data_IF_660209496583
#
_entry.id   IF_660209496583
#
_cell.length_a   1.000
_cell.length_b   1.000
_cell.length_c   1.000
_cell.angle_alpha   90.00
_cell.angle_beta   90.00
_cell.angle_gamma   90.00
#
_symmetry.space_group_name_H-M   'P 1'
#
loop_
_entity.id
_entity.type
_entity.pdbx_description
1 polymer ?
#
# COMPACT_ATOMS: atom_id res chain seq x y z
N UNK A 1 1.21 -2.10 6.53
CA UNK A 1 0.45 -1.73 5.65
C UNK A 1 1.06 -2.14 3.87
N UNK A 2 0.36 -2.79 3.22
CA UNK A 2 0.86 -2.88 1.98
C UNK A 2 -0.40 -1.70 0.32
N UNK A 3 -0.07 -1.52 -0.56
CA UNK A 3 -0.72 -0.91 -1.25
C UNK A 3 -0.69 -2.44 -3.07
N UNK A 4 -1.77 -3.15 -2.89
CA UNK A 4 -1.37 -4.31 -3.70
C UNK A 4 -1.67 -3.34 -5.41
N UNK A 5 -2.18 -2.37 -5.13
CA UNK A 5 -2.09 -1.46 -6.98
C UNK A 5 -0.73 -1.16 -7.23
N UNK A 6 0.36 -0.92 -6.21
CA UNK A 6 1.51 -0.38 -6.44
C UNK A 6 2.60 -1.40 -6.46
N UNK A 7 2.22 -2.66 -5.93
CA UNK A 7 2.80 -4.21 -5.99
C UNK A 7 2.73 -4.23 -7.56
N UNK A 8 1.23 -4.40 -8.16
CA UNK A 8 0.93 -4.92 -9.05
C UNK A 8 1.54 -4.20 -9.96
N UNK A 9 1.89 -2.40 -10.44
CA UNK A 9 1.77 -1.83 -11.48
C UNK A 9 3.81 -2.18 -11.34
N UNK A 10 4.13 -2.10 -10.39
CA UNK A 10 5.77 -2.56 -10.67
C UNK A 10 5.69 -3.68 -11.24
N UNK A 11 5.23 -4.83 -10.67
CA UNK A 11 5.70 -5.99 -10.94
C UNK A 11 4.79 -6.28 -12.73
N UNK A 12 3.88 -6.00 -12.77
CA UNK A 12 3.50 -6.08 -14.54
C UNK A 12 4.42 -4.70 -15.20
N UNK A 13 4.95 -4.22 -14.74
CA UNK A 13 6.22 -3.60 -15.89
C UNK A 13 7.20 -4.25 -16.33
N UNK A 14 7.71 -5.00 -14.76
CA UNK A 14 8.64 -5.86 -14.81
C UNK A 14 8.81 -6.99 -16.13
N UNK A 15 7.41 -7.92 -16.04
CA UNK A 15 6.79 -8.95 -16.81
C UNK A 15 6.86 -8.32 -18.47
N UNK A 16 6.69 -7.43 -18.82
CA UNK A 16 6.78 -6.94 -20.14
C UNK A 16 8.32 -7.24 -20.36
N UNK A 17 9.46 -7.65 -19.48
CA UNK A 17 10.75 -7.51 -20.02
C UNK A 17 10.60 -9.05 -19.47
N UNK A 18 9.86 -10.34 -19.23
CA UNK A 18 9.69 -10.99 -19.38
C UNK A 18 9.78 -12.40 -20.34
N UNK A 19 10.18 -13.52 -20.08
CA UNK A 19 9.76 -14.37 -21.22
C UNK A 19 9.55 -15.54 -20.68
N UNK A 20 9.11 -16.96 -21.66
CA UNK A 20 8.79 -18.18 -21.42
C UNK A 20 8.24 -18.53 -19.62
N UNK A 21 8.45 -19.48 -19.21
CA UNK A 21 8.05 -19.92 -17.77
C UNK A 21 8.37 -18.74 -16.45
N UNK A 22 9.48 -17.34 -16.65
CA UNK A 22 9.33 -16.46 -15.85
C UNK A 22 7.91 -15.69 -15.86
N UNK A 23 7.62 -15.51 -17.59
CA UNK A 23 6.57 -14.81 -18.34
C UNK A 23 5.55 -15.55 -17.37
N UNK A 24 4.89 -17.05 -17.65
CA UNK A 24 3.85 -17.33 -17.43
C UNK A 24 3.66 -16.98 -15.67
N UNK A 25 4.79 -17.19 -14.46
CA UNK A 25 4.67 -17.27 -13.66
C UNK A 25 4.28 -15.91 -13.04
N UNK A 26 4.85 -14.98 -13.60
CA UNK A 26 4.33 -13.62 -13.14
C UNK A 26 3.13 -13.63 -13.63
N UNK A 27 2.53 -13.75 -15.13
CA UNK A 27 0.81 -13.63 -14.93
C UNK A 27 0.44 -14.40 -14.01
N UNK A 28 0.66 -15.74 -13.74
CA UNK A 28 -0.29 -16.59 -12.87
C UNK A 28 -0.46 -15.87 -11.52
N UNK A 29 0.69 -15.19 -10.98
CA UNK A 29 0.75 -14.20 -9.82
C UNK A 29 -0.56 -12.94 -10.01
N UNK A 30 0.05 -12.45 -11.00
CA UNK A 30 -0.68 -10.83 -11.08
C UNK A 30 -2.33 -10.75 -11.60
N UNK A 31 -2.92 -11.89 -12.86
CA UNK A 31 -3.30 -11.72 -13.14
C UNK A 31 -4.29 -13.25 -13.63
N UNK A 32 -4.06 -14.26 -13.05
CA UNK A 32 -4.34 -15.46 -13.19
C UNK A 32 -4.03 -16.32 -14.79
N UNK A 33 -5.35 -15.80 -15.68
CA UNK A 33 -5.54 -15.99 -17.10
C UNK A 33 -5.09 -15.05 -18.01
N UNK A 34 -4.99 -13.86 -17.22
CA UNK A 34 -5.05 -12.65 -17.97
C UNK A 34 -3.88 -12.54 -18.40
N UNK A 35 -3.65 -13.09 -19.98
CA UNK A 35 -2.05 -12.40 -20.70
C UNK A 35 -1.34 -10.96 -19.90
N UNK A 36 0.02 -10.52 -20.28
CA UNK A 36 0.22 -9.40 -19.46
C UNK A 36 -0.04 -8.03 -20.53
N UNK A 37 0.19 -8.39 -21.85
CA UNK A 37 -0.73 -7.39 -22.98
C UNK A 37 -2.19 -6.81 -22.49
N UNK A 38 -2.70 -7.82 -22.56
CA UNK A 38 -4.44 -7.52 -21.74
C UNK A 38 -4.27 -6.81 -20.35
N UNK A 39 -3.48 -7.11 -19.23
CA UNK A 39 -3.50 -6.52 -18.05
C UNK A 39 -2.82 -5.09 -17.72
N UNK A 40 -1.58 -5.28 -18.75
CA UNK A 40 -1.16 -3.64 -19.23
C UNK A 40 -2.63 -2.63 -19.81
N UNK A 41 -3.34 -2.90 -20.59
CA UNK A 41 -4.62 -2.22 -20.56
C UNK A 41 -5.66 -1.68 -19.24
N UNK A 42 -5.64 -3.13 -18.78
CA UNK A 42 -6.20 -2.78 -17.61
C UNK A 42 -6.04 -2.00 -16.16
N UNK A 43 -4.40 -2.27 -16.61
CA UNK A 43 -3.82 -1.47 -15.26
C UNK A 43 -3.76 0.02 -15.79
N UNK A 44 -3.40 0.37 -17.15
CA UNK A 44 -3.29 1.82 -17.81
C UNK A 44 -4.49 2.45 -17.58
N UNK A 45 -5.79 1.79 -17.71
CA UNK A 45 -7.03 2.28 -17.83
C UNK A 45 -7.23 2.50 -16.28
N UNK A 46 -7.42 1.63 -15.57
CA UNK A 46 -7.53 1.70 -14.12
C UNK A 46 -6.61 3.00 -13.36
N UNK A 47 -5.33 2.63 -13.70
CA UNK A 47 -4.40 3.99 -12.92
C UNK A 47 -4.83 5.38 -13.29
N UNK A 48 -5.04 5.49 -14.72
CA UNK A 48 -5.79 7.03 -15.29
C UNK A 48 -6.70 7.36 -15.18
N UNK A 49 -7.72 6.37 -15.02
CA UNK A 49 -8.81 6.76 -14.22
C UNK A 49 -9.42 6.86 -12.74
N UNK A 50 -8.68 7.08 -11.92
CA UNK A 50 -8.35 6.68 -10.19
C UNK A 50 -8.36 8.20 -9.96
N UNK A 51 -9.46 8.52 -9.32
CA UNK A 51 -10.19 10.05 -9.42
C UNK A 51 -8.82 11.10 -8.20
N UNK A 52 -8.38 11.59 -8.63
CA UNK A 52 -7.55 12.75 -8.28
C UNK A 52 -8.05 13.82 -8.53
N UNK A 53 -8.20 14.90 -6.73
CA UNK A 53 -8.66 15.73 -6.81
C UNK A 53 -8.38 16.36 -5.70
N UNK A 54 -8.55 18.57 -5.51
CA UNK A 54 -7.42 18.71 -4.13
C UNK A 54 -7.57 18.20 -2.77
N UNK A 55 -9.42 17.53 -2.28
CA UNK A 55 -9.23 17.37 -1.00
C UNK A 55 -9.31 15.72 -1.17
N UNK A 56 -8.92 15.05 -2.03
CA UNK A 56 -9.05 13.86 -2.30
C UNK A 56 -7.32 13.33 -3.47
N UNK A 57 -6.58 13.66 -2.74
CA UNK A 57 -5.07 13.04 -3.70
C UNK A 57 -4.80 11.91 -3.76
N UNK A 58 -4.59 11.41 -4.95
CA UNK A 58 -4.05 10.08 -5.04
C UNK A 58 -3.03 10.29 -6.24
N UNK A 59 -2.40 9.77 -6.34
CA UNK A 59 -0.75 9.72 -7.30
C UNK A 59 0.06 8.81 -7.43
N UNK A 60 0.01 7.84 -8.23
CA UNK A 60 0.64 6.89 -8.94
C UNK A 60 2.09 7.55 -9.99
N UNK A 61 3.19 7.10 -9.58
CA UNK A 61 4.34 7.76 -9.87
C UNK A 61 5.30 6.65 -10.67
N UNK A 62 5.46 6.33 -11.78
CA UNK A 62 6.71 4.68 -12.17
C UNK A 62 7.78 5.15 -12.72
N UNK A 63 8.61 4.86 -12.33
CA UNK A 63 10.27 5.17 -13.08
C UNK A 63 10.97 4.10 -13.29
N UNK A 64 11.76 4.42 -14.17
CA UNK A 64 12.67 2.53 -14.64
C UNK A 64 14.20 3.47 -14.05
N UNK A 65 15.07 2.98 -13.90
CA UNK A 65 16.48 3.42 -13.67
C UNK A 65 16.99 2.15 -14.11
N UNK A 66 18.13 2.39 -15.53
CA UNK A 66 19.30 1.21 -15.63
C UNK A 66 20.76 1.91 -16.24
N UNK A 67 21.34 1.11 -16.18
CA UNK A 67 22.52 1.20 -15.81
C UNK A 67 23.31 1.64 -17.70
N UNK A 68 23.92 2.70 -17.54
CA UNK A 68 25.19 3.90 -18.57
C UNK A 68 25.97 3.11 -18.88
N UNK A 69 26.15 1.97 -19.30
CA UNK A 69 27.01 1.00 -19.77
C UNK A 69 26.61 -0.62 -20.58
N UNK A 70 27.08 0.17 -22.07
CA UNK A 70 26.50 0.24 -23.10
C UNK A 70 27.06 -2.23 -23.16
N UNK A 71 28.51 -1.80 -22.85
CA UNK A 71 28.95 -2.99 -23.04
C UNK A 71 28.38 -3.77 -22.05
N UNK A 72 27.91 -3.78 -20.59
CA UNK A 72 27.41 -4.65 -19.87
C UNK A 72 25.81 -4.71 -20.13
N UNK A 73 25.31 -3.84 -20.43
CA UNK A 73 23.51 -4.06 -20.65
C UNK A 73 22.87 -3.35 -21.60
N UNK A 74 22.37 -4.36 -22.40
CA UNK A 74 21.66 -3.30 -24.18
C UNK A 74 20.40 -3.69 -23.62
N UNK A 75 19.27 -2.55 -23.66
CA UNK A 75 18.16 -2.71 -22.95
C UNK A 75 17.12 -2.74 -24.69
N UNK A 76 16.31 -3.57 -24.18
CA UNK A 76 15.37 -3.80 -25.60
C UNK A 76 14.38 -2.11 -25.31
N UNK A 77 14.42 -1.79 -27.10
CA UNK A 77 13.47 -0.69 -26.94
C UNK A 77 12.10 -0.77 -26.54
N UNK A 78 11.34 -1.79 -27.20
CA UNK A 78 9.96 -2.40 -26.72
C UNK A 78 9.39 -2.40 -25.18
N UNK A 79 10.28 -2.76 -24.57
CA UNK A 79 10.40 -2.84 -23.06
C UNK A 79 10.11 -1.59 -22.81
N UNK A 80 11.11 -0.43 -22.90
CA UNK A 80 11.07 0.91 -22.36
C UNK A 80 9.70 1.35 -22.87
N UNK A 81 9.57 1.30 -23.97
CA UNK A 81 8.09 1.77 -25.05
C UNK A 81 7.04 1.56 -24.36
N UNK A 82 6.50 0.26 -24.01
CA UNK A 82 5.53 -0.44 -23.31
C UNK A 82 5.71 0.63 -21.82
N UNK A 83 6.22 0.56 -21.49
CA UNK A 83 6.35 0.50 -19.61
C UNK A 83 6.19 2.57 -19.82
N UNK A 84 6.45 3.02 -20.93
CA UNK A 84 6.34 4.86 -21.42
C UNK A 84 4.92 4.57 -21.61
N UNK A 85 4.56 3.28 -22.31
CA UNK A 85 2.94 3.99 -22.91
C UNK A 85 1.79 3.28 -21.72
N UNK A 86 1.85 2.69 -20.99
CA UNK A 86 1.18 1.58 -20.06
C UNK A 86 1.14 1.74 -18.91
N UNK A 87 2.28 2.67 -18.56
CA UNK A 87 2.59 2.73 -16.84
C UNK A 87 2.79 4.36 -16.91
N UNK A 88 2.99 4.79 -17.79
CA UNK A 88 3.55 6.51 -17.51
C UNK A 88 5.11 6.53 -17.03
N UNK A 89 5.69 5.15 -17.44
CA UNK A 89 6.88 5.17 -16.44
C UNK A 89 8.09 6.02 -17.09
N UNK A 90 8.84 6.88 -16.35
CA UNK A 90 9.87 7.91 -16.26
C UNK A 90 10.83 6.97 -16.99
N UNK A 91 11.54 7.19 -17.58
CA UNK A 91 12.65 6.34 -18.00
C UNK A 91 14.53 7.35 -17.35
N UNK A 92 15.30 6.51 -16.89
CA UNK A 92 16.26 7.03 -16.50
C UNK A 92 17.30 6.21 -17.04
N UNK A 93 18.10 6.86 -18.22
CA UNK A 93 19.91 5.84 -18.16
C UNK A 93 20.72 6.40 -16.85
N UNK A 94 21.31 5.78 -16.36
CA UNK A 94 21.59 5.99 -15.21
C UNK A 94 23.16 5.38 -14.99
N UNK A 95 24.11 6.25 -14.18
CA UNK A 95 26.02 5.60 -14.61
C UNK A 95 25.74 4.73 -12.83
N UNK A 96 24.79 4.75 -12.19
CA UNK A 96 24.66 3.61 -10.70
C UNK A 96 25.58 3.88 -9.89
N UNK A 97 25.57 5.65 -9.56
CA UNK A 97 27.14 6.17 -8.80
C UNK A 97 26.44 6.22 -7.22
N UNK A 98 26.93 6.75 -6.58
CA UNK A 98 26.49 7.39 -5.00
C UNK A 98 25.41 8.59 -5.34
N UNK A 99 25.58 9.28 -6.79
CA UNK A 99 24.58 10.55 -7.28
C UNK A 99 23.10 9.94 -7.91
N UNK A 100 23.53 8.99 -8.56
CA UNK A 100 22.24 7.62 -8.87
C UNK A 100 21.58 7.02 -7.66
N UNK A 101 21.93 6.70 -6.55
CA UNK A 101 21.26 6.60 -5.61
C UNK A 101 20.62 8.07 -4.81
N UNK A 102 21.05 9.31 -4.28
CA UNK A 102 20.49 10.12 -4.54
C UNK A 102 19.62 10.71 -5.04
N UNK A 103 19.59 10.49 -6.48
CA UNK A 103 18.75 11.73 -7.54
C UNK A 103 17.35 10.14 -7.51
N UNK A 104 17.61 8.60 -7.12
CA UNK A 104 16.11 7.90 -7.00
C UNK A 104 15.52 8.01 -5.97
N UNK A 105 16.71 8.12 -4.93
CA UNK A 105 15.85 8.21 -2.71
C UNK A 105 14.79 10.23 -3.04
N UNK A 106 15.55 10.70 -3.79
CA UNK A 106 14.93 12.17 -4.60
C UNK A 106 13.89 12.71 -4.91
N UNK A 107 13.45 11.49 -6.58
CA UNK A 107 12.89 11.04 -7.23
C UNK A 107 11.48 10.34 -5.97
N UNK A 108 11.87 9.67 -5.26
CA UNK A 108 10.67 8.95 -4.79
C UNK A 108 10.44 10.28 -3.37
N UNK A 109 11.12 10.58 -2.68
CA UNK A 109 10.47 12.03 -2.30
C UNK A 109 9.75 12.96 -2.76
N UNK A 110 9.88 13.42 -3.88
CA UNK A 110 9.69 14.34 -4.58
C UNK A 110 8.19 13.56 -4.99
N UNK A 111 7.86 12.55 -5.64
CA UNK A 111 6.67 11.73 -6.24
C UNK A 111 5.81 11.21 -4.84
N UNK A 112 6.17 11.51 -3.60
CA UNK A 112 5.24 10.93 -2.39
C UNK A 112 5.24 12.06 -1.42
N UNK A 113 5.56 13.40 -2.14
CA UNK A 113 5.25 14.61 -1.42
C UNK A 113 5.75 14.75 0.25
N UNK A 114 7.02 13.97 0.03
CA UNK A 114 8.20 14.01 1.19
C UNK A 114 7.90 12.71 2.03
N UNK A 115 6.52 11.82 2.11
CA UNK A 115 6.02 11.12 2.70
C UNK A 115 6.85 9.78 2.99
N UNK A 116 7.31 9.75 2.17
CA UNK A 116 8.98 8.69 1.90
C UNK A 116 10.35 9.39 1.43
N UNK A 117 10.99 9.75 2.20
CA UNK A 117 12.29 10.31 2.44
C UNK A 117 13.11 9.16 1.66
N UNK A 118 13.44 7.92 1.32
CA UNK A 118 14.89 6.81 0.73
C UNK A 118 13.55 5.46 1.24
N UNK A 119 13.93 5.32 -0.53
CA UNK A 119 13.89 3.62 -0.34
C UNK A 119 14.63 2.46 -0.72
N UNK A 120 15.96 3.00 -1.30
CA UNK A 120 17.54 2.40 -1.08
C UNK A 120 18.73 3.03 -0.16
N UNK A 121 18.94 2.70 0.21
CA UNK A 121 20.45 2.68 1.13
C UNK A 121 21.53 2.82 0.18
N UNK A 122 21.79 1.39 -0.83
CA UNK A 122 22.76 1.41 -1.56
C UNK A 122 22.55 1.12 -2.67
N UNK A 123 23.38 0.96 -4.09
CA UNK A 123 23.63 0.31 -5.21
C UNK A 123 24.37 -0.76 -5.18
N UNK A 124 24.11 -2.03 -5.33
CA UNK A 124 24.61 -2.81 -5.74
C UNK A 124 25.82 -3.05 -7.16
N UNK A 125 26.64 -3.75 -6.94
CA UNK A 125 27.37 -3.32 -8.04
C UNK A 125 27.01 -4.24 -9.26
N UNK A 126 26.42 -5.09 -9.12
CA UNK A 126 25.65 -6.12 -9.84
C UNK A 126 24.03 -5.76 -10.45
N UNK A 127 23.60 -4.59 -9.73
CA UNK A 127 22.28 -4.29 -9.87
C UNK A 127 22.65 -3.59 -11.86
N UNK A 128 21.53 -3.47 -12.16
CA UNK A 128 21.11 -3.33 -13.60
C UNK A 128 20.75 -2.24 -14.22
N UNK A 129 19.22 -2.80 -13.10
CA UNK A 129 18.28 -1.79 -13.33
C UNK A 129 17.23 -1.82 -12.09
N UNK A 130 16.14 -0.88 -11.62
CA UNK A 130 15.07 -0.62 -10.89
C UNK A 130 14.06 -0.14 -11.55
N UNK A 131 13.19 -0.67 -11.13
CA UNK A 131 11.83 -0.38 -11.44
C UNK A 131 10.91 -0.05 -9.91
N UNK A 132 10.56 1.03 -10.43
CA UNK A 132 9.93 1.91 -8.87
C UNK A 132 8.91 2.13 -9.16
N UNK A 133 7.59 1.90 -8.11
CA UNK A 133 6.06 2.52 -7.73
C UNK A 133 6.16 3.45 -7.03
N UNK A 134 5.38 4.41 -7.19
CA UNK A 134 5.69 4.96 -5.94
C UNK A 134 4.22 5.58 -5.95
N UNK A 135 2.98 5.54 -4.98
CA UNK A 135 1.44 5.82 -4.56
C UNK A 135 1.43 6.43 -3.44
N UNK A 136 0.61 7.53 -3.73
CA UNK A 136 0.50 8.57 -2.37
C UNK A 136 -1.15 8.98 -2.32
N UNK A 137 -1.36 8.59 -1.37
CA UNK A 137 -3.12 8.94 -0.57
C UNK A 137 -3.05 10.03 0.42
N UNK A 138 -3.61 11.34 -0.12
CA UNK A 138 -3.87 12.33 1.07
C UNK A 138 -5.51 12.70 0.93
N UNK A 139 -6.60 12.30 1.51
CA UNK A 139 -7.40 12.52 1.51
C UNK A 139 -8.25 13.26 2.36
N UNK A 140 -9.23 14.29 2.30
CA UNK A 140 -10.01 14.67 3.42
C UNK A 140 -11.60 13.86 4.10
N UNK A 141 -11.62 13.36 5.20
CA UNK A 141 -13.07 12.45 5.54
C UNK A 141 -14.40 13.42 4.55
N UNK A 142 -15.19 13.07 4.11
CA UNK A 142 -16.37 13.72 3.95
C UNK A 142 -17.31 14.34 5.09
N UNK A 143 -17.06 13.64 6.07
CA UNK A 143 -17.16 14.57 7.26
C UNK A 143 -16.07 14.06 8.48
N UNK A 144 -15.49 15.37 8.57
CA UNK A 144 -14.37 15.46 9.35
C UNK A 144 -14.72 15.28 10.66
N UNK A 145 -13.81 14.92 11.72
CA UNK A 145 -13.84 14.92 13.14
C UNK A 145 -13.57 16.36 13.69
N UNK A 146 -14.57 17.16 14.61
CA UNK A 146 -14.25 17.99 15.41
C UNK A 146 -13.51 17.65 16.64
N UNK A 147 -12.88 19.24 17.60
CA UNK A 147 -12.47 18.73 18.83
C UNK A 147 -13.58 18.07 20.03
N UNK A 148 -14.67 17.90 19.68
CA UNK A 148 -15.94 17.81 20.86
C UNK A 148 -15.96 15.68 20.04
N UNK A 149 -15.41 15.44 18.66
CA UNK A 149 -15.33 14.06 18.72
C UNK A 149 -14.24 13.85 18.99
N UNK A 150 -13.11 14.33 19.73
CA UNK A 150 -11.95 13.67 20.03
C UNK A 150 -12.00 13.29 21.50
N UNK A 151 -11.15 11.81 21.92
CA UNK A 151 -10.98 12.18 23.90
C UNK A 151 -9.96 10.85 23.71
N UNK A 152 -9.36 10.71 25.04
CA UNK A 152 -8.12 10.15 25.60
C UNK A 152 -8.92 8.44 25.55
N UNK A 153 -8.57 7.18 24.90
CA UNK A 153 -8.97 6.08 24.97
C UNK A 153 -8.35 5.07 25.43
N UNK A 154 -8.21 3.83 25.58
CA UNK A 154 -7.09 2.58 25.96
C UNK A 154 -7.37 1.76 24.34
N UNK A 155 -6.39 1.66 23.88
CA UNK A 155 -6.15 0.89 23.00
C UNK A 155 -5.77 -0.70 23.61
N UNK A 156 -5.74 -1.91 23.48
CA UNK A 156 -5.53 -2.92 23.67
C UNK A 156 -4.66 -3.64 22.52
N UNK A 157 -3.02 -3.82 22.56
CA UNK A 157 -2.35 -4.12 21.23
C UNK A 157 -2.52 -5.33 21.36
N UNK A 158 -1.86 -6.06 20.14
CA UNK A 158 -1.82 -7.23 19.73
C UNK A 158 -1.09 -8.30 20.87
N UNK A 159 0.10 -7.88 22.26
CA UNK A 159 0.72 -8.02 23.23
C UNK A 159 -0.29 -7.69 24.34
N UNK A 160 -1.33 -7.26 24.60
CA UNK A 160 -1.95 -7.22 25.64
C UNK A 160 -1.42 -6.26 26.25
N UNK A 161 -0.75 -5.48 25.59
CA UNK A 161 -0.29 -4.20 26.51
C UNK A 161 -1.12 -2.98 26.76
N UNK A 162 -1.91 -1.69 27.07
CA UNK A 162 -2.64 -1.10 27.23
C UNK A 162 -1.92 -0.18 26.77
N UNK A 163 -2.42 1.00 25.82
CA UNK A 163 -2.15 1.94 25.10
C UNK A 163 -2.90 3.13 25.02
N UNK A 164 -2.89 4.01 25.63
CA UNK A 164 -3.47 5.34 25.79
C UNK A 164 -3.40 6.07 24.42
N UNK A 165 -4.24 6.52 23.40
CA UNK A 165 -4.05 7.43 22.47
C UNK A 165 -5.42 7.77 22.49
N UNK A 166 -5.74 9.25 21.14
CA UNK A 166 -6.27 9.69 20.84
C UNK A 166 -7.46 8.95 19.89
N UNK A 167 -8.62 8.74 20.50
CA UNK A 167 -9.45 8.49 19.88
C UNK A 167 -10.76 9.60 18.87
N UNK A 168 -11.35 9.03 17.98
CA UNK A 168 -12.41 9.44 17.41
C UNK A 168 -13.59 9.02 17.13
N UNK A 169 -15.05 9.69 17.56
CA UNK A 169 -15.98 9.18 17.42
C UNK A 169 -16.70 9.88 16.42
N UNK A 170 -17.51 9.09 15.20
CA UNK A 170 -18.72 9.49 14.65
C UNK A 170 -19.41 8.41 14.54
N UNK A 171 -20.71 8.84 13.58
CA UNK A 171 -21.75 8.42 13.26
C UNK A 171 -21.89 8.03 12.09
N UNK A 172 -21.90 6.83 11.32
CA UNK A 172 -21.36 6.03 9.95
C UNK A 172 -22.79 5.25 9.45
N UNK A 173 -23.26 5.09 8.28
CA UNK A 173 -23.79 4.72 8.08
C UNK A 173 -24.30 3.36 6.78
N UNK A 174 -22.98 2.91 6.84
CA UNK A 174 -22.33 1.47 6.21
C UNK A 174 -21.96 0.63 6.98
N UNK A 175 -23.22 -0.26 8.12
CA UNK A 175 -22.23 -1.72 8.83
C UNK A 175 -21.60 -2.88 7.87
N UNK A 176 -20.53 -3.29 8.22
CA UNK A 176 -20.15 -4.40 8.04
C UNK A 176 -20.51 -5.61 9.20
N UNK A 177 -20.40 -6.80 8.30
CA UNK A 177 -20.61 -8.05 8.85
C UNK A 177 -20.32 -9.18 8.06
N UNK A 178 -19.04 -9.80 8.44
CA UNK A 178 -19.27 -10.92 7.81
C UNK A 178 -19.05 -12.30 8.68
N UNK A 179 -19.70 -12.26 9.31
CA UNK A 179 -19.92 -13.65 10.60
C UNK A 179 -18.42 -13.46 11.51
N UNK A 180 -17.56 -12.94 10.59
CA UNK A 180 -16.07 -13.16 11.83
C UNK A 180 -15.47 -11.88 12.46
N UNK A 181 -16.28 -10.74 12.03
CA UNK A 181 -15.32 -9.70 11.78
C UNK A 181 -16.68 -8.57 11.84
N UNK A 182 -16.43 -7.89 12.25
CA UNK A 182 -17.93 -6.63 12.35
C UNK A 182 -17.02 -4.97 12.14
N UNK A 183 -17.78 -4.21 11.67
CA UNK A 183 -17.01 -3.05 11.04
C UNK A 183 -17.47 -1.87 10.54
N UNK A 184 -17.26 -0.75 9.64
CA UNK A 184 -17.98 0.35 9.03
C UNK A 184 -16.94 0.57 7.37
N UNK A 185 -17.79 1.56 6.96
CA UNK A 185 -17.14 2.54 6.15
C UNK A 185 -17.40 3.78 6.06
N UNK A 186 -16.53 4.22 6.51
CA UNK A 186 -16.22 5.84 5.91
C UNK A 186 -15.74 6.25 4.81
N UNK A 187 -16.48 7.10 4.54
CA UNK A 187 -16.61 7.76 2.79
C UNK A 187 -15.07 9.33 3.22
N UNK A 188 -14.74 9.24 2.42
CA UNK A 188 -13.84 10.81 1.98
C UNK A 188 -14.51 11.75 1.28
N UNK A 189 -13.66 12.75 1.16
CA UNK A 189 -14.28 13.83 0.19
C UNK A 189 -15.02 13.26 -1.28
N UNK A 190 -16.07 13.38 -1.61
CA UNK A 190 -16.88 13.39 -2.52
C UNK A 190 -17.04 12.09 -2.97
N UNK A 191 -17.15 11.14 -2.02
CA UNK A 191 -17.47 10.03 -1.94
C UNK A 191 -16.50 8.93 -3.08
N UNK A 192 -15.16 9.56 -3.57
CA UNK A 192 -14.89 8.72 -4.77
C UNK A 192 -13.65 7.18 -4.03
N UNK A 193 -13.40 7.64 -2.25
CA UNK A 193 -12.96 6.89 -1.81
C UNK A 193 -13.17 6.45 -0.76
N UNK A 194 -13.31 5.71 0.00
CA UNK A 194 -13.48 4.87 1.46
C UNK A 194 -12.66 4.73 2.41
N UNK A 195 -12.37 4.55 3.72
CA UNK A 195 -11.82 3.94 4.35
C UNK A 195 -12.62 2.58 4.99
N UNK A 196 -12.14 1.54 4.88
CA UNK A 196 -12.90 0.38 5.59
C UNK A 196 -12.28 0.00 7.02
N UNK A 197 -13.12 -0.43 7.68
CA UNK A 197 -12.49 -0.77 9.00
C UNK A 197 -13.09 -2.02 9.67
N UNK A 198 -12.58 -3.37 9.87
CA UNK A 198 -13.04 -4.50 10.06
C UNK A 198 -12.45 -5.19 11.30
N UNK A 199 -13.16 -4.93 12.46
CA UNK A 199 -12.88 -6.04 13.72
C UNK A 199 -12.98 -7.19 13.79
N UNK A 200 -12.14 -8.06 13.96
CA UNK A 200 -12.25 -9.27 14.28
C UNK A 200 -13.31 -9.45 15.75
N UNK A 201 -14.27 -10.02 15.63
CA UNK A 201 -15.23 -10.68 16.96
C UNK A 201 -14.25 -11.57 18.03
N UNK A 202 -14.80 -11.31 18.97
CA UNK A 202 -14.07 -11.66 20.82
C UNK A 202 -13.80 -13.36 20.05
N UNK A 203 -13.15 -13.56 20.77
CA UNK A 203 -11.83 -14.86 20.25
C UNK A 203 -11.43 -15.18 19.04
N UNK A 204 -11.76 -14.54 18.05
CA UNK A 204 -10.83 -14.66 16.87
C UNK A 204 -9.39 -13.97 16.93
N UNK A 205 -8.58 -13.97 16.53
CA UNK A 205 -7.39 -13.13 16.72
C UNK A 205 -7.14 -12.26 15.20
N UNK A 206 -6.48 -11.17 15.26
CA UNK A 206 -6.52 -10.81 14.04
C UNK A 206 -5.50 -11.97 12.90
N UNK A 207 -4.73 -12.58 13.50
CA UNK A 207 -3.89 -13.41 12.59
C UNK A 207 -4.80 -14.75 12.06
N UNK A 208 -5.50 -15.21 12.90
CA UNK A 208 -7.05 -16.17 12.22
C UNK A 208 -7.59 -15.17 11.71
N UNK A 209 -8.01 -14.52 11.46
CA UNK A 209 -9.40 -13.77 10.12
C UNK A 209 -8.44 -13.51 9.43
N UNK A 210 -7.24 -13.29 9.38
CA UNK A 210 -6.51 -12.38 7.85
C UNK A 210 -6.17 -14.05 6.98
N UNK A 211 -5.94 -14.93 7.73
CA UNK A 211 -5.06 -16.39 7.08
C UNK A 211 -6.63 -17.34 6.78
N UNK A 212 -7.78 -16.71 7.09
CA UNK A 212 -9.10 -17.16 6.94
C UNK A 212 -9.68 -16.55 5.59
N UNK A 213 -9.17 -14.98 5.45
CA UNK A 213 -10.40 -14.02 4.68
C UNK A 213 -9.32 -14.31 3.08
N UNK A 214 -10.08 -14.42 2.07
CA UNK A 214 -9.88 -14.19 0.84
C UNK A 214 -9.96 -13.46 0.13
N UNK A 215 -10.00 -12.87 -0.98
CA UNK A 215 -10.23 -11.44 -1.81
C UNK A 215 -11.85 -11.63 -2.20
N UNK A 216 -12.26 -12.72 -2.55
CA UNK A 216 -13.80 -13.16 -3.16
C UNK A 216 -14.55 -12.27 -1.44
N UNK A 217 -14.33 -12.91 -0.59
CA UNK A 217 -14.61 -12.66 0.56
C UNK A 217 -14.93 -11.50 1.03
N UNK A 218 -13.83 -11.14 1.45
CA UNK A 218 -13.16 -8.90 1.56
C UNK A 218 -14.00 -8.35 0.57
N UNK A 219 -14.49 -8.28 -0.91
CA UNK A 219 -14.96 -7.66 -1.66
C UNK A 219 -16.47 -8.16 -1.52
N UNK A 220 -17.05 -9.06 -1.15
CA UNK A 220 -18.38 -9.26 -0.97
C UNK A 220 -18.70 -8.89 -0.03
N UNK A 221 -18.21 -8.36 1.43
CA UNK A 221 -18.36 -7.97 2.72
C UNK A 221 -18.79 -6.34 2.48
N UNK A 222 -17.43 -5.82 1.66
CA UNK A 222 -17.44 -4.25 1.56
C UNK A 222 -18.41 -3.98 0.21
N UNK A 223 -19.36 -4.67 -0.58
CA UNK A 223 -19.89 -5.01 -1.53
C UNK A 223 -21.46 -4.78 -1.12
N UNK A 224 -21.70 -5.53 0.02
CA UNK A 224 -22.87 -5.79 0.51
C UNK A 224 -22.97 -4.99 2.22
N UNK A 225 -22.74 -3.69 2.41
CA UNK A 225 -22.70 -3.47 3.77
C UNK A 225 -24.37 -3.17 4.28
N UNK A 226 -24.96 -3.43 5.33
CA UNK A 226 -25.98 -2.75 5.78
C UNK A 226 -26.33 -1.38 6.12
N UNK A 227 -27.20 -0.90 5.61
CA UNK A 227 -27.68 0.65 5.86
C UNK A 227 -28.05 0.92 7.47
N UNK A 228 -27.31 0.99 8.25
CA UNK A 228 -27.88 1.16 9.15
C UNK A 228 -27.23 2.90 10.51
N UNK A 229 -27.05 2.76 10.97
CA UNK A 229 -27.08 4.01 11.90
C UNK A 229 -25.46 3.00 12.50
N UNK A 230 -24.37 3.66 12.66
CA UNK A 230 -23.05 2.72 13.27
C UNK A 230 -22.18 3.99 14.36
N UNK A 231 -22.53 3.61 15.74
CA UNK A 231 -21.66 4.92 16.14
C UNK A 231 -20.57 3.95 16.70
N UNK A 232 -19.50 4.69 15.42
CA UNK A 232 -17.80 4.56 15.72
C UNK A 232 -17.44 5.19 16.54
N UNK A 233 -15.98 4.44 16.66
CA UNK A 233 -14.51 4.95 17.43
C UNK A 233 -13.14 4.34 17.31
N UNK A 234 -12.60 5.30 16.56
CA UNK A 234 -11.61 4.53 15.72
C UNK A 234 -10.03 5.66 16.56
N UNK A 235 -8.68 4.74 16.44
CA UNK A 235 -7.53 5.55 16.93
C UNK A 235 -7.09 6.71 15.79
N UNK A 236 -6.70 7.43 16.51
CA UNK A 236 -5.75 8.09 15.70
C UNK A 236 -4.63 7.31 15.58
N UNK A 237 -3.45 6.93 14.10
CA UNK A 237 -2.75 6.12 14.11
C UNK A 237 -1.56 6.78 12.66
N UNK A 238 -0.35 6.41 12.90
CA UNK A 238 0.86 7.14 11.87
C UNK A 238 2.15 6.08 12.03
N UNK A 239 2.46 5.39 10.76
CA UNK A 239 3.23 4.31 10.83
C UNK A 239 3.76 4.48 9.32
N UNK A 240 5.35 4.11 9.42
CA UNK A 240 5.53 3.51 7.99
C UNK A 240 5.59 1.94 8.16
N UNK A 241 5.74 1.37 7.00
CA UNK A 241 6.36 -0.56 6.64
C UNK A 241 6.69 -0.15 5.53
N UNK A 242 7.42 -1.48 5.64
CA UNK A 242 8.40 -1.43 4.49
C UNK A 242 9.04 -3.26 4.53
N UNK A 243 8.74 -3.92 3.84
CA UNK A 243 8.88 -5.56 3.44
C UNK A 243 9.29 -5.56 2.15
N UNK A 244 10.58 -6.59 2.50
CA UNK A 244 11.01 -7.20 0.78
C UNK A 244 9.97 -8.30 0.48
N UNK A 245 9.01 -8.72 -0.76
CA UNK A 245 8.56 -9.19 -1.22
C UNK A 245 9.21 -10.70 -2.06
N UNK A 246 10.58 -10.86 -2.37
CA UNK A 246 10.92 -11.82 -2.30
C UNK A 246 10.38 -12.94 -2.41
N UNK A 247 10.33 -13.72 -1.00
CA UNK A 247 10.09 -14.73 -0.39
C UNK A 247 8.74 -14.81 -0.36
N UNK A 248 7.75 -14.13 -0.38
CA UNK A 248 5.94 -13.57 -0.77
C UNK A 248 5.80 -14.08 -1.82
N UNK A 249 6.39 -13.41 -3.21
CA UNK A 249 6.35 -13.46 -4.71
C UNK A 249 6.68 -15.15 -4.96
N UNK A 250 7.83 -15.82 -4.27
CA UNK A 250 8.04 -16.84 -4.60
C UNK A 250 7.43 -17.93 -4.32
N UNK A 251 6.85 -17.45 -2.90
CA UNK A 251 5.62 -18.37 -2.37
C UNK A 251 4.28 -18.56 -3.45
N UNK A 252 3.98 -17.63 -4.04
CA UNK A 252 2.61 -17.60 -4.47
C UNK A 252 3.05 -18.17 -6.06
N UNK A 253 4.38 -18.80 -6.70
CA UNK A 253 4.69 -18.99 -7.12
C UNK A 253 5.37 -18.73 -8.50
N UNK A 254 5.61 -17.56 -8.38
CA UNK A 254 6.76 -16.59 -9.27
C UNK A 254 8.23 -16.58 -8.43
N UNK A 255 8.63 -18.07 -8.85
CA UNK A 255 9.89 -18.11 -8.24
C UNK A 255 11.35 -17.97 -9.49
N UNK A 256 11.10 -18.24 -10.86
CA UNK A 256 12.02 -18.07 -11.44
C UNK A 256 12.48 -17.31 -12.23
N UNK A 257 11.80 -15.79 -11.84
CA UNK A 257 12.65 -14.43 -11.93
C UNK A 257 13.37 -13.61 -10.86
N UNK A 258 13.60 -14.67 -9.69
CA UNK A 258 14.32 -14.17 -8.68
C UNK A 258 15.74 -15.38 -9.03
N UNK A 259 15.93 -16.63 -9.55
CA UNK A 259 16.46 -17.22 -10.01
C UNK A 259 17.72 -16.69 -10.85
N UNK A 260 19.14 -16.88 -10.44
CA UNK A 260 19.96 -16.41 -11.68
C UNK A 260 19.94 -17.22 -12.91
N UNK A 261 19.83 -18.49 -12.72
CA UNK A 261 19.94 -19.72 -13.54
C UNK A 261 18.50 -19.84 -14.73
N UNK A 262 17.50 -19.13 -13.69
CA UNK A 262 16.34 -19.89 -14.47
C UNK A 262 15.50 -18.60 -15.46
N UNK A 263 15.62 -17.06 -14.51
CA UNK A 263 14.82 -15.98 -14.76
C UNK A 263 15.26 -16.01 -16.35
N UNK A 264 14.53 -15.84 -17.23
CA UNK A 264 14.31 -15.48 -18.34
C UNK A 264 13.51 -14.10 -19.02
N UNK A 265 14.36 -12.42 -18.90
CA UNK A 265 13.89 -11.49 -18.97
C UNK A 265 14.76 -10.96 -20.02
N UNK A 266 14.52 -12.26 -21.57
CA UNK A 266 15.23 -11.42 -22.83
C UNK A 266 14.55 -10.39 -23.46
N UNK A 267 12.77 -10.17 -23.05
CA UNK A 267 12.37 -9.17 -23.59
C UNK A 267 12.64 -8.10 -23.24
N UNK A 268 13.40 -7.73 -21.73
CA UNK A 268 14.21 -6.32 -21.28
C UNK A 268 15.40 -5.79 -21.91
N UNK A 269 16.14 -7.07 -21.95
CA UNK A 269 17.53 -6.91 -22.38
C UNK A 269 18.16 -8.12 -22.53
N UNK A 270 19.99 -8.03 -22.61
CA UNK A 270 20.88 -8.66 -22.34
C UNK A 270 21.81 -7.97 -21.89
N UNK A 271 22.50 -8.74 -20.95
CA UNK A 271 23.69 -8.32 -20.13
C UNK A 271 24.52 -9.26 -20.72
N UNK A 272 26.09 -8.56 -20.45
CA UNK A 272 27.22 -9.47 -20.89
C UNK A 272 27.43 -10.23 -19.83
N UNK A 273 27.30 -10.05 -18.79
CA UNK A 273 27.60 -10.67 -17.16
C UNK A 273 26.34 -12.02 -16.65
N UNK A 274 25.57 -12.17 -17.49
CA UNK A 274 24.64 -13.53 -17.45
C UNK A 274 23.26 -12.90 -17.13
N UNK A 275 22.52 -13.80 -17.12
CA UNK A 275 20.96 -13.78 -17.08
C UNK A 275 20.60 -12.31 -16.03
N UNK A 276 19.75 -11.39 -16.49
CA UNK A 276 18.65 -11.13 -15.71
C UNK A 276 17.98 -11.42 -14.76
N UNK A 277 17.56 -10.91 -13.64
CA UNK A 277 16.72 -11.56 -12.44
C UNK A 277 16.78 -10.39 -11.74
N UNK A 278 15.62 -10.49 -11.29
CA UNK A 278 15.29 -9.91 -10.16
C UNK A 278 16.22 -9.75 -8.54
N UNK A 279 16.71 -8.84 -8.35
CA UNK A 279 17.64 -9.19 -7.31
C UNK A 279 16.23 -8.70 -5.74
N UNK A 280 15.66 -8.15 -5.62
CA UNK A 280 14.97 -7.35 -4.56
C UNK A 280 13.57 -6.43 -5.20
N UNK A 281 12.77 -6.85 -4.92
CA UNK A 281 11.23 -6.49 -4.70
C UNK A 281 11.04 -5.94 -3.81
N UNK A 282 11.54 -4.17 -3.68
CA UNK A 282 11.14 -3.67 -1.62
C UNK A 282 10.04 -2.73 -1.79
N UNK A 283 8.68 -3.06 -1.05
CA UNK A 283 7.96 -2.10 -0.87
C UNK A 283 7.87 -1.59 0.64
N UNK A 284 7.61 -0.12 -0.02
CA UNK A 284 7.41 0.93 1.65
C UNK A 284 6.14 1.43 1.33
N UNK A 285 5.45 1.67 2.53
CA UNK A 285 4.24 2.51 2.52
C UNK A 285 4.16 3.67 3.83
N UNK A 286 3.61 4.64 4.16
CA UNK A 286 3.14 5.41 4.91
C UNK A 286 1.69 5.67 4.97
N UNK A 287 1.19 5.67 6.42
CA UNK A 287 -0.16 6.38 6.87
C UNK A 287 0.11 7.30 7.03
N UNK A 288 -0.97 7.71 7.53
CA UNK A 288 -1.12 8.85 8.83
C UNK A 288 -2.75 9.22 8.80
N UNK A 289 -3.70 9.29 9.91
CA UNK A 289 -4.68 8.92 9.99
C UNK A 289 -5.49 9.72 11.07
N UNK A 290 -5.88 10.78 11.51
CA UNK A 290 -6.31 11.99 11.85
C UNK A 290 -7.52 12.34 11.69
N UNK A 291 -7.70 13.54 12.61
CA UNK A 291 -9.10 14.39 12.15
C UNK A 291 -9.90 14.70 11.19
N UNK A 292 -9.05 15.29 9.67
CA UNK A 292 -8.68 15.66 9.11
C UNK A 292 -9.34 14.75 7.74
N UNK A 293 -8.56 13.99 7.84
CA UNK A 293 -8.64 12.51 6.63
C UNK A 293 -7.74 11.74 7.02
N UNK A 294 -6.89 12.08 6.01
CA UNK A 294 -5.33 10.68 5.90
C UNK A 294 -4.28 11.80 4.89
N UNK A 295 -3.69 12.98 6.07
CA UNK A 295 -2.88 13.72 5.43
C UNK A 295 -4.32 14.98 5.20
N UNK A 296 -3.43 16.76 5.58
CA UNK A 296 -4.43 17.20 6.13
C UNK A 296 -5.04 19.18 5.72
N UNK A 297 -6.09 19.49 6.45
CA UNK A 297 -6.12 20.90 6.22
C UNK A 297 -7.42 21.70 7.02
N UNK A 298 -7.80 23.06 7.23
CA UNK A 298 -8.52 23.29 8.42
C UNK A 298 -9.65 23.63 8.06
N UNK A 299 -10.58 23.68 9.48
CA UNK A 299 -12.54 23.81 9.32
C UNK A 299 -13.22 25.34 9.42
N UNK A 300 -14.67 24.83 9.11
CA UNK A 300 -15.78 25.67 9.90
C UNK A 300 -17.10 24.93 10.00
N UNK A 301 -17.69 24.59 10.91
CA UNK A 301 -19.00 24.02 11.29
C UNK A 301 -20.44 25.07 11.76
N UNK A 302 -21.26 24.14 10.82
CA UNK A 302 -22.49 24.34 11.06
C UNK A 302 -23.31 23.23 11.51
N UNK A 303 -24.09 23.40 12.39
CA UNK A 303 -24.90 22.09 12.86
C UNK A 303 -26.38 22.81 12.85
N UNK A 304 -27.35 21.52 13.04
CA UNK A 304 -28.81 21.85 12.83
C UNK A 304 -29.51 20.16 13.50
N UNK A 305 -30.05 20.26 14.23
CA UNK A 305 -30.54 18.93 15.28
C UNK A 305 -31.89 18.88 14.62
N UNK A 306 -32.29 17.48 14.65
CA UNK A 306 -33.69 16.81 14.38
C UNK A 306 -33.89 15.85 15.18
N UNK A 307 -34.66 15.28 15.88
CA UNK A 307 -34.66 14.25 17.00
C UNK A 307 -35.90 13.48 15.98
N UNK A 308 -35.31 11.98 15.97
CA UNK A 308 -35.78 11.15 15.74
C UNK A 308 -35.96 9.66 16.49
N UNK A 309 -36.60 8.65 16.02
CA UNK A 309 -37.21 7.48 16.90
C UNK A 309 -35.84 6.19 16.95
N UNK A 310 -35.58 5.69 17.80
CA UNK A 310 -34.45 4.35 18.13
C UNK A 310 -34.54 3.52 17.12
N UNK A 311 -33.69 3.69 16.22
CA UNK A 311 -33.18 2.99 15.30
C UNK A 311 -32.51 1.64 15.80
N UNK A 312 -31.99 0.15 15.98
CA UNK A 312 -31.29 -0.26 15.77
C UNK A 312 -29.70 -0.14 15.70
N UNK A 313 -29.10 0.66 16.76
CA UNK A 313 -28.13 1.29 16.71
C UNK A 313 -26.64 0.58 16.70
N UNK A 314 -26.12 -0.12 15.80
CA UNK A 314 -24.68 -0.58 15.82
C UNK A 314 -23.66 0.14 16.88
N UNK A 315 -22.90 -0.38 16.77
CA UNK A 315 -21.54 -0.05 17.64
C UNK A 315 -20.14 -0.72 17.42
N UNK A 316 -19.21 0.04 16.40
CA UNK A 316 -18.06 -0.59 15.86
C UNK A 316 -16.88 0.05 17.09
N UNK A 317 -16.10 -0.12 18.01
CA UNK A 317 -15.13 0.37 18.81
C UNK A 317 -13.82 -0.82 17.96
N UNK A 318 -13.18 0.26 17.76
CA UNK A 318 -11.43 -0.33 17.27
C UNK A 318 -10.76 0.36 18.00
N UNK A 319 -10.46 -0.34 19.84
CA UNK A 319 -10.13 -0.21 20.70
C UNK A 319 -8.86 -1.77 20.58
N UNK A 320 -8.93 -2.69 19.73
CA UNK A 320 -8.08 -3.61 19.46
C UNK A 320 -7.84 -4.09 18.09
N UNK A 321 -6.41 -5.15 17.86
CA UNK A 321 -6.34 -5.34 16.54
C UNK A 321 -7.19 -5.34 15.66
N UNK A 322 -7.17 -4.72 14.28
CA UNK A 322 -7.96 -4.70 13.57
C UNK A 322 -7.78 -4.82 12.21
N UNK A 323 -8.14 -4.69 10.80
CA UNK A 323 -7.69 -4.76 9.27
C UNK A 323 -8.61 -3.88 8.78
N UNK A 324 -7.57 -2.57 8.29
CA UNK A 324 -8.19 -1.99 7.39
C UNK A 324 -7.89 -1.57 5.94
N UNK A 325 -8.93 -0.76 5.19
CA UNK A 325 -8.51 -0.83 3.79
C UNK A 325 -9.06 0.51 3.31
N UNK A 326 -8.29 1.49 2.06
CA UNK A 326 -8.83 2.34 1.61
C UNK A 326 -8.94 2.25 0.03
N UNK A 327 -10.01 2.37 0.08
CA UNK A 327 -10.69 1.80 -1.19
C UNK A 327 -11.52 2.85 -2.06
N UNK A 328 -10.46 2.26 -3.62
CA UNK A 328 -11.68 2.69 -4.59
C UNK A 328 -13.29 2.80 -4.24
N UNK A 329 -14.17 3.50 -4.81
CA UNK A 329 -15.22 3.10 -4.54
C UNK A 329 -16.16 2.62 -5.62
N UNK A 330 -15.45 2.91 -6.87
CA UNK A 330 -16.01 2.68 -8.02
C UNK A 330 -16.02 0.94 -8.16
N UNK A 331 -14.68 0.58 -8.17
CA UNK A 331 -14.38 -1.37 -8.31
C UNK A 331 -14.30 -1.45 -6.81
N UNK A 332 -14.59 -1.01 -5.58
CA UNK A 332 -14.28 -1.50 -4.20
C UNK A 332 -12.88 -2.56 -4.26
N UNK A 333 -12.09 -2.18 -4.95
CA UNK A 333 -11.03 -2.69 -5.05
C UNK A 333 -9.75 -1.22 -4.14
N UNK A 334 -8.89 -2.51 -3.18
CA UNK A 334 -8.44 -1.70 -2.15
C UNK A 334 -7.02 -0.85 -2.53
N UNK A 335 -6.42 -0.44 -2.61
CA UNK A 335 -5.40 1.42 -3.11
C UNK A 335 -4.60 0.73 -1.96
N UNK A 336 -5.06 0.96 -0.91
CA UNK A 336 -4.02 -0.02 0.66
C UNK A 336 -4.84 -0.44 1.33
N UNK A 337 -3.98 -1.89 2.22
CA UNK A 337 -4.67 -2.98 3.18
C UNK A 337 -3.36 -2.96 4.00
N UNK A 338 -4.33 -2.83 5.19
CA UNK A 338 -3.20 -3.01 6.30
C UNK A 338 -3.97 -3.60 7.72
N UNK A 339 -3.01 -3.69 8.75
CA UNK A 339 -3.82 -3.97 9.88
C UNK A 339 -3.26 -3.24 11.38
N UNK A 340 -3.98 -2.66 12.08
CA UNK A 340 -3.18 -1.82 13.11
C UNK A 340 -2.94 -3.00 14.25
N UNK A 341 -1.76 -3.10 15.07
CA UNK A 341 -1.94 -4.36 15.89
C UNK A 341 -1.34 -3.66 16.70
N UNK A 342 -1.19 -2.56 17.34
CA UNK A 342 -0.49 -1.70 18.35
C UNK A 342 -0.24 -0.35 17.90
N UNK A 343 -0.49 0.79 18.57
CA UNK A 343 0.03 2.10 18.65
C UNK A 343 1.29 2.80 19.06
N UNK A 344 1.98 2.06 19.01
CA UNK A 344 3.68 2.50 19.25
C UNK A 344 4.15 3.44 18.00
N UNK A 345 4.21 4.93 18.76
CA UNK A 345 4.52 5.23 17.94
C UNK A 345 6.43 5.16 17.42
N UNK A 346 6.60 5.47 15.90
CA UNK A 346 8.38 5.22 15.45
C UNK A 346 9.06 5.57 16.65
N UNK A 347 9.27 5.35 17.98
CA UNK A 347 10.16 5.73 18.55
C UNK A 347 12.06 5.93 18.17
N UNK A 348 12.39 7.03 17.47
CA UNK A 348 13.92 7.28 17.53
C UNK A 348 14.29 6.97 18.56
N UNK A 349 15.78 5.88 18.68
CA UNK A 349 16.65 6.34 19.40
C UNK A 349 17.93 6.34 18.84
N UNK A 350 18.24 7.57 19.27
CA UNK A 350 19.61 7.68 18.79
C UNK A 350 21.02 7.09 19.57
N UNK A 351 21.15 5.89 19.50
CA UNK A 351 22.56 5.75 20.18
C UNK A 351 23.96 6.37 19.82
N UNK A 352 24.49 7.10 20.55
CA UNK A 352 25.64 7.61 20.40
C UNK A 352 26.61 6.99 20.66
N UNK A 353 27.44 6.34 20.08
CA UNK A 353 28.87 5.41 20.50
C UNK A 353 29.89 6.73 19.83
N UNK A 354 30.52 7.09 20.91
CA UNK A 354 31.28 8.77 20.39
C UNK A 354 30.96 9.52 19.04
N UNK A 355 31.94 10.06 18.06
CA UNK A 355 31.60 11.16 17.33
C UNK A 355 30.68 10.69 15.84
N UNK A 356 29.87 9.45 15.90
CA UNK A 356 29.39 8.55 14.62
C UNK A 356 28.16 8.67 15.62
N UNK A 357 27.00 9.64 15.04
CA UNK A 357 25.65 9.18 15.00
C UNK A 357 25.16 7.85 14.21
N UNK A 358 24.55 6.79 14.83
CA UNK A 358 23.98 6.00 13.91
C UNK A 358 22.22 5.10 14.48
N UNK A 359 21.36 5.54 13.62
CA UNK A 359 19.82 5.26 13.67
C UNK A 359 19.66 3.84 13.38
N UNK A 360 18.74 3.17 14.53
CA UNK A 360 19.05 1.70 14.77
C UNK A 360 17.68 1.28 14.49
N UNK A 361 17.20 0.53 13.62
CA UNK A 361 15.69 0.26 13.34
C UNK A 361 15.73 -1.16 14.19
N UNK A 362 14.48 -0.87 14.98
CA UNK A 362 14.24 -2.28 15.67
C UNK A 362 13.12 -3.03 14.43
N UNK A 363 13.12 -4.03 13.44
CA UNK A 363 11.99 -4.38 12.77
C UNK A 363 11.93 -5.58 13.94
N UNK A 364 10.56 -5.75 13.98
CA UNK A 364 9.79 -7.14 14.28
C UNK A 364 9.13 -7.63 12.97
N UNK A 365 9.40 -8.76 13.03
CA UNK A 365 8.90 -9.30 11.83
C UNK A 365 7.57 -9.78 12.01
N UNK A 366 6.81 -8.99 11.07
CA UNK A 366 5.11 -9.48 11.04
C UNK A 366 5.29 -10.16 9.64
N UNK A 367 4.84 -11.46 9.78
CA UNK A 367 4.69 -12.60 8.47
C UNK A 367 3.07 -12.03 8.30
N UNK A 368 3.18 -11.70 7.11
CA UNK A 368 1.97 -11.13 6.15
C UNK A 368 1.70 -12.30 5.05
N UNK A 369 0.12 -12.27 5.41
CA UNK A 369 -0.43 -13.06 4.05
C UNK A 369 -1.13 -11.80 2.99
N UNK A 370 -0.46 -11.90 1.86
CA UNK A 370 -0.73 -10.78 0.70
C UNK A 370 -2.09 -11.30 -0.10
N UNK A 371 -3.16 -11.09 0.58
CA UNK A 371 -4.57 -11.20 -0.32
C UNK A 371 -4.36 -10.40 -1.33
N UNK A 372 -3.84 -11.14 -2.90
CA UNK A 372 -4.44 -10.15 -3.97
C UNK A 372 -5.62 -10.76 -4.44
N UNK A 373 -6.51 -9.80 -4.59
CA UNK A 373 -7.55 -9.85 -5.19
C UNK A 373 -8.18 -10.10 -6.45
#
# INVERSE_FOLDING_TARGET
LVSPISVMLALSMTANGADGDTLAQMEKVLGKDIPIDELNEYLYYYANNLPNEEKSKQLIANSIWFRDDEDRLVIEKDFLQTNANYYNAEIYKSPFTDQTLKDINNWVNINTDGMIDKIIDQIDDDTIMYLINAIVFDAEWKVIYTKGDIYQGEFTAIDGSKQISEFMVSGESLYLDDGSATGFIKPYYNNKYSFVALLPNEGITIENYINNLSGEELLKTIRSPEMTVVNTTMPKFSYEYEIRLNDILKNMGMSDGFNPTKASFTRMGRSSRGNIYIGEVLHKTFISLDELGTKAGAVTKVEMKDESAIMDMKIVKLDRPFLYAIIDNSTKLPLFIGTLMDLKKLTYYSITYGNRQRTVYNKKYTKLYIIMI
#
